data_IF_986803807246
#
_entry.id   IF_986803807246
#
_cell.length_a   1.000
_cell.length_b   1.000
_cell.length_c   1.000
_cell.angle_alpha   90.00
_cell.angle_beta   90.00
_cell.angle_gamma   90.00
#
_symmetry.space_group_name_H-M   'P 1'
#
loop_
_entity.id
_entity.type
_entity.pdbx_description
1 polymer ?
#
# COMPACT_ATOMS: atom_id res chain seq x y z
N UNK A 1 15.07 -5.06 -2.71
CA UNK A 1 13.69 -5.44 -2.21
C UNK A 1 12.84 -4.08 -2.24
N UNK A 2 11.62 -5.13 -2.60
CA UNK A 2 10.29 -3.77 -3.37
C UNK A 2 9.74 -3.35 -1.36
N UNK A 3 8.71 -2.35 -1.67
CA UNK A 3 8.24 -1.77 -0.74
C UNK A 3 6.98 -1.17 -0.74
N UNK A 4 5.97 -1.35 -0.13
CA UNK A 4 4.82 -0.91 -0.26
C UNK A 4 4.04 -0.35 1.10
N UNK A 5 3.55 1.11 0.70
CA UNK A 5 2.50 1.82 2.24
C UNK A 5 1.64 1.51 1.88
N UNK A 6 0.91 0.88 3.39
CA UNK A 6 -0.73 0.37 3.53
C UNK A 6 -1.07 1.47 3.89
N UNK A 7 -2.41 1.78 3.84
CA UNK A 7 -3.19 2.71 4.99
C UNK A 7 -2.71 4.06 4.70
N UNK A 8 -2.57 4.71 3.76
CA UNK A 8 -2.23 6.15 3.26
C UNK A 8 -3.05 7.10 3.86
N UNK A 9 -2.93 8.05 4.83
CA UNK A 9 -4.09 9.03 5.46
C UNK A 9 -3.61 10.44 4.99
N UNK A 10 -2.80 10.79 5.15
CA UNK A 10 -1.92 11.88 4.85
C UNK A 10 -1.01 12.45 4.01
N UNK A 11 -0.38 13.66 3.38
CA UNK A 11 0.14 13.37 2.74
C UNK A 11 1.76 13.27 3.34
N UNK A 12 1.99 12.85 3.75
CA UNK A 12 3.37 13.15 4.99
C UNK A 12 4.14 11.76 5.13
N UNK A 13 2.94 10.64 4.99
CA UNK A 13 3.04 9.36 4.72
C UNK A 13 3.53 8.61 2.70
N UNK A 14 2.50 9.82 1.92
CA UNK A 14 3.17 9.22 0.75
C UNK A 14 3.71 10.33 0.18
N UNK A 15 4.41 11.39 0.91
CA UNK A 15 5.83 12.04 0.88
C UNK A 15 7.24 11.35 0.82
N UNK A 16 6.86 10.45 2.43
CA UNK A 16 7.92 9.55 2.46
C UNK A 16 7.33 8.35 1.94
N UNK A 17 6.66 7.45 1.82
CA UNK A 17 6.92 6.44 1.03
C UNK A 17 7.73 6.89 -0.65
N UNK A 18 7.08 7.72 -1.20
CA UNK A 18 7.73 8.66 -2.45
C UNK A 18 9.47 8.31 -2.10
N UNK A 19 9.44 9.15 -1.14
CA UNK A 19 10.80 9.60 -1.09
C UNK A 19 12.01 8.11 -0.59
N UNK A 20 11.27 7.01 0.04
CA UNK A 20 11.98 6.16 0.12
C UNK A 20 11.44 4.78 -0.89
N UNK A 21 11.23 5.63 -2.17
CA UNK A 21 11.07 4.82 -3.50
C UNK A 21 10.29 3.41 -3.74
N UNK A 22 9.20 3.73 -2.82
CA UNK A 22 7.83 2.36 -3.00
C UNK A 22 8.00 1.91 -3.97
N UNK A 23 7.33 0.88 -4.09
CA UNK A 23 6.60 0.35 -5.69
C UNK A 23 5.25 0.84 -5.58
N UNK A 24 4.66 0.52 -4.27
CA UNK A 24 3.15 0.80 -3.86
C UNK A 24 2.80 1.68 -2.96
N UNK A 25 1.86 2.33 -2.98
CA UNK A 25 1.47 2.99 -2.33
C UNK A 25 -0.23 2.76 -1.97
N UNK A 26 -0.84 2.45 -0.61
CA UNK A 26 -2.52 2.00 -0.45
C UNK A 26 -3.43 2.79 -0.21
N UNK A 27 -4.37 3.32 -0.29
CA UNK A 27 -5.39 4.24 -0.06
C UNK A 27 -6.62 3.12 -0.12
N UNK A 28 -7.04 3.11 1.52
CA UNK A 28 -8.35 2.05 1.86
C UNK A 28 -9.38 2.79 1.43
N UNK A 29 -10.33 2.24 0.34
CA UNK A 29 -11.54 2.63 -0.27
C UNK A 29 -12.89 3.31 0.80
N UNK A 30 -13.14 4.43 0.64
CA UNK A 30 -14.04 4.88 1.76
C UNK A 30 -13.78 5.66 3.30
N UNK A 31 -12.30 5.24 3.17
CA UNK A 31 -11.77 6.09 4.92
C UNK A 31 -11.35 7.21 4.70
N UNK A 32 -11.12 7.82 3.43
CA UNK A 32 -10.43 9.32 3.46
C UNK A 32 -11.66 9.64 2.31
N UNK A 33 -12.31 11.25 2.50
CA UNK A 33 -12.82 11.67 0.86
C UNK A 33 -11.51 11.54 -0.24
N UNK A 34 -12.55 11.07 -1.26
CA UNK A 34 -11.83 11.44 -2.87
C UNK A 34 -11.09 12.49 -3.16
N UNK A 35 -11.64 13.45 -2.70
CA UNK A 35 -11.16 14.91 -3.07
C UNK A 35 -9.20 14.91 -2.36
N UNK A 36 -9.43 14.40 -1.11
CA UNK A 36 -7.95 14.44 -0.28
C UNK A 36 -6.94 13.46 -0.82
N UNK A 37 -7.82 12.13 -1.01
CA UNK A 37 -6.79 11.15 -2.67
C UNK A 37 -5.77 12.02 -3.29
N UNK A 38 -6.58 12.49 -3.98
CA UNK A 38 -6.82 13.36 -5.23
C UNK A 38 -5.48 14.45 -5.13
N UNK A 39 -5.56 15.01 -3.73
CA UNK A 39 -4.65 16.30 -3.24
C UNK A 39 -3.50 15.34 -3.32
N UNK A 40 -3.54 13.84 -2.33
CA UNK A 40 -2.24 13.87 -2.18
C UNK A 40 -1.21 13.04 -2.51
N UNK A 41 -2.43 12.33 -3.84
CA UNK A 41 -1.49 11.53 -5.15
C UNK A 41 -1.09 13.03 -6.23
N UNK A 42 -1.40 14.07 -6.17
CA UNK A 42 -1.09 15.45 -7.31
C UNK A 42 0.45 15.67 -6.28
N UNK A 43 1.39 15.14 -5.35
CA UNK A 43 2.01 16.11 -4.62
C UNK A 43 2.78 14.69 -4.90
N UNK A 44 2.47 13.30 -5.16
CA UNK A 44 3.39 11.94 -4.84
C UNK A 44 3.85 11.61 -6.74
N UNK A 45 4.67 11.36 -6.86
CA UNK A 45 4.82 10.61 -8.41
C UNK A 45 5.67 9.64 -7.66
N UNK A 46 6.67 8.32 -8.63
CA UNK A 46 6.57 7.09 -8.74
C UNK A 46 6.58 5.69 -8.19
N UNK A 47 5.45 6.08 -6.61
CA UNK A 47 4.56 4.71 -6.46
C UNK A 47 3.54 4.32 -7.45
N UNK A 48 3.29 3.08 -7.58
CA UNK A 48 1.89 2.61 -8.16
C UNK A 48 1.21 3.30 -7.17
N UNK A 49 0.01 3.37 -7.74
CA UNK A 49 -1.12 4.21 -6.94
C UNK A 49 -2.21 2.31 -6.56
N UNK A 50 -2.53 1.80 -5.61
CA UNK A 50 -3.17 0.91 -5.19
C UNK A 50 -4.43 0.93 -4.11
N UNK A 51 -5.51 0.36 -4.79
CA UNK A 51 -6.61 1.03 -3.88
C UNK A 51 -6.79 -0.05 -3.40
N UNK A 52 -6.94 -0.04 -1.81
CA UNK A 52 -7.13 -1.21 -0.92
C UNK A 52 -8.96 -1.46 -0.76
N UNK A 53 -9.52 -3.09 -1.16
CA UNK A 53 -10.68 -3.00 -1.08
C UNK A 53 -11.02 -4.16 0.18
N UNK A 54 -11.55 -3.12 1.27
CA UNK A 54 -11.40 -4.16 2.41
C UNK A 54 -12.73 -4.78 2.23
N UNK A 55 -13.92 -4.02 2.16
CA UNK A 55 -15.75 -4.52 1.88
C UNK A 55 -16.11 -4.33 0.13
N UNK A 56 -16.75 -5.53 0.10
CA UNK A 56 -17.26 -5.73 -1.13
C UNK A 56 -18.66 -4.88 -1.26
N UNK A 57 -19.36 -3.91 0.08
CA UNK A 57 -20.29 -2.95 0.10
C UNK A 57 -19.97 -1.93 -0.56
N UNK A 58 -18.82 -1.39 -0.87
CA UNK A 58 -17.69 -0.59 -1.21
C UNK A 58 -17.25 -0.55 -2.89
N UNK A 59 -18.35 -1.19 -3.83
CA UNK A 59 -18.44 -1.64 -5.01
C UNK A 59 -18.34 -0.56 -5.72
N UNK A 60 -19.59 0.40 -5.54
CA UNK A 60 -19.75 1.54 -6.24
C UNK A 60 -18.97 2.65 -6.11
N UNK A 61 -18.35 2.75 -4.86
CA UNK A 61 -17.03 3.56 -4.44
C UNK A 61 -16.11 3.44 -5.38
N UNK A 62 -15.83 2.05 -4.93
CA UNK A 62 -14.29 1.69 -5.74
C UNK A 62 -14.32 2.01 -7.19
N UNK A 63 -15.49 2.00 -7.72
CA UNK A 63 -16.12 2.01 -9.40
C UNK A 63 -15.50 3.38 -9.49
N UNK A 64 -16.45 4.18 -8.77
CA UNK A 64 -16.56 5.39 -8.93
C UNK A 64 -14.63 6.49 -8.51
N UNK A 65 -14.30 5.62 -7.88
CA UNK A 65 -12.71 6.09 -7.93
C UNK A 65 -11.94 5.62 -8.72
N UNK A 66 -12.08 4.39 -9.61
CA UNK A 66 -11.30 4.21 -10.54
C UNK A 66 -11.46 5.39 -11.59
N UNK A 67 -12.76 5.63 -11.98
CA UNK A 67 -13.10 6.82 -13.36
C UNK A 67 -12.09 7.78 -12.76
N UNK A 68 -11.64 8.18 -11.51
CA UNK A 68 -11.22 9.93 -11.37
C UNK A 68 -9.59 9.48 -11.41
N UNK A 69 -8.79 8.55 -10.17
CA UNK A 69 -8.00 8.34 -9.83
C UNK A 69 -7.05 7.34 -10.79
N UNK A 70 -5.78 7.62 -11.31
CA UNK A 70 -4.91 6.89 -11.78
C UNK A 70 -4.25 5.38 -11.32
N UNK A 71 -5.38 4.70 -10.65
CA UNK A 71 -5.30 3.58 -10.45
C UNK A 71 -4.55 2.85 -10.83
N UNK A 72 -3.74 1.76 -10.59
CA UNK A 72 -2.43 1.02 -11.26
C UNK A 72 -2.64 -0.73 -10.49
N UNK A 73 -3.30 -0.37 -9.56
CA UNK A 73 -3.26 -2.03 -8.22
C UNK A 73 -4.49 -1.74 -7.59
N UNK A 74 -4.78 -3.06 -7.54
CA UNK A 74 -5.91 -3.54 -6.12
C UNK A 74 -5.50 -4.22 -5.22
N UNK A 75 -5.82 -4.29 -4.04
CA UNK A 75 -5.27 -5.03 -3.05
C UNK A 75 -6.60 -5.22 -2.32
N UNK A 76 -7.18 -6.61 -1.75
CA UNK A 76 -8.46 -7.11 -1.71
C UNK A 76 -7.99 -8.74 -0.91
N UNK A 77 -9.09 -9.25 -0.03
CA UNK A 77 -8.61 -10.58 0.25
C UNK A 77 -9.08 -11.48 -0.54
N UNK A 78 -8.13 -12.93 -0.36
CA UNK A 78 -7.78 -13.79 -1.46
C UNK A 78 -8.93 -14.37 -1.76
N UNK A 79 -10.28 -14.27 -0.55
CA UNK A 79 -11.82 -14.90 -1.20
C UNK A 79 -12.69 -14.14 -2.00
N UNK A 80 -12.44 -12.51 -2.08
CA UNK A 80 -13.18 -11.32 -2.26
C UNK A 80 -12.40 -11.02 -4.15
N UNK A 81 -11.48 -11.82 -4.37
CA UNK A 81 -10.84 -11.76 -5.75
C UNK A 81 -11.43 -11.88 -6.80
N UNK A 82 -12.00 -12.70 -6.67
CA UNK A 82 -12.93 -13.10 -8.18
C UNK A 82 -14.47 -12.04 -7.94
N UNK A 83 -14.78 -12.05 -7.03
CA UNK A 83 -15.86 -10.66 -7.04
C UNK A 83 -15.34 -9.46 -7.80
N UNK A 84 -13.93 -8.98 -7.40
CA UNK A 84 -13.60 -7.54 -7.92
C UNK A 84 -12.92 -7.39 -9.02
N UNK A 85 -12.63 -8.73 -9.03
CA UNK A 85 -12.04 -8.94 -10.77
C UNK A 85 -13.46 -8.29 -12.00
N UNK A 86 -14.30 -9.34 -11.80
CA UNK A 86 -15.63 -9.29 -12.34
C UNK A 86 -16.35 -7.52 -12.04
N UNK A 87 -16.01 -7.07 -11.29
CA UNK A 87 -16.49 -5.54 -10.77
C UNK A 87 -15.52 -4.24 -11.42
N UNK A 88 -14.32 -4.40 -11.46
CA UNK A 88 -13.26 -3.56 -11.99
C UNK A 88 -12.64 -4.86 -13.10
N UNK A 89 -12.97 -5.01 -14.33
CA UNK A 89 -12.57 -6.14 -15.10
C UNK A 89 -11.38 -5.30 -16.23
N UNK A 90 -10.34 -4.69 -15.72
CA UNK A 90 -9.46 -3.81 -16.55
C UNK A 90 -8.37 -4.96 -16.35
N UNK A 91 -7.88 -5.55 -17.45
CA UNK A 91 -6.50 -6.77 -17.30
C UNK A 91 -5.05 -5.81 -17.07
N UNK A 92 -5.15 -4.44 -17.33
CA UNK A 92 -4.03 -3.43 -16.69
C UNK A 92 -3.77 -3.37 -14.85
N UNK A 93 -4.79 -3.63 -14.76
CA UNK A 93 -4.51 -3.77 -13.19
C UNK A 93 -3.89 -4.70 -12.48
N UNK A 94 -2.96 -4.40 -11.71
CA UNK A 94 -2.11 -5.32 -11.01
C UNK A 94 -3.04 -5.55 -9.71
N UNK A 95 -2.97 -7.19 -9.34
CA UNK A 95 -4.00 -7.76 -8.14
C UNK A 95 -2.98 -8.27 -7.18
N UNK A 96 -3.30 -7.43 -6.04
CA UNK A 96 -2.73 -7.84 -4.54
C UNK A 96 -4.16 -8.54 -3.80
N UNK A 97 -3.53 -10.18 -3.20
CA UNK A 97 -4.27 -10.44 -2.53
C UNK A 97 -3.78 -10.55 -0.75
N UNK A 98 -4.26 -10.39 0.12
CA UNK A 98 -4.42 -10.81 2.03
C UNK A 98 -4.52 -11.81 2.43
N UNK A 99 -3.69 -12.13 3.03
CA UNK A 99 -4.28 -12.78 4.63
C UNK A 99 -4.36 -12.06 5.56
N UNK A 100 -3.76 -11.41 5.77
CA UNK A 100 -4.10 -10.28 6.99
C UNK A 100 -2.21 -10.04 7.60
N UNK A 101 -1.82 -11.73 7.00
CA UNK A 101 -0.23 -11.30 7.15
C UNK A 101 0.54 -11.31 6.64
N UNK A 102 0.63 -11.52 5.27
CA UNK A 102 1.27 -11.53 4.28
C UNK A 102 0.27 -11.28 3.09
N UNK A 103 0.79 -10.79 2.04
CA UNK A 103 0.32 -10.52 0.83
C UNK A 103 0.74 -11.15 -0.50
N UNK A 104 0.10 -11.49 -1.90
CA UNK A 104 0.78 -11.61 -3.04
C UNK A 104 0.47 -10.57 -4.20
N UNK A 105 1.37 -10.57 -4.94
CA UNK A 105 1.09 -9.77 -6.16
C UNK A 105 1.43 -11.24 -7.04
N UNK A 106 -0.15 -10.94 -7.78
CA UNK A 106 -0.52 -11.87 -8.95
C UNK A 106 0.38 -11.18 -10.10
N UNK A 107 1.87 -11.34 -10.00
CA UNK A 107 2.56 -11.33 -11.08
C UNK A 107 3.21 -12.48 -11.92
N UNK A 108 3.85 -12.70 -13.10
CA UNK A 108 4.61 -13.55 -13.11
C UNK A 108 6.40 -13.43 -12.97
N UNK A 109 6.54 -14.36 -12.33
CA UNK A 109 6.37 -15.01 -11.30
C UNK A 109 5.55 -14.23 -10.44
N UNK A 110 4.93 -14.79 -9.28
CA UNK A 110 4.21 -14.34 -8.00
C UNK A 110 5.28 -13.53 -6.94
N UNK A 111 5.17 -12.46 -6.33
CA UNK A 111 6.19 -11.79 -5.56
C UNK A 111 5.09 -11.75 -4.00
N UNK A 112 5.81 -12.36 -3.00
CA UNK A 112 5.38 -12.52 -1.74
C UNK A 112 5.53 -10.63 -1.04
N UNK A 113 5.10 -10.31 -0.38
CA UNK A 113 4.89 -8.64 0.62
C UNK A 113 4.77 -9.45 1.83
N UNK A 114 5.57 -9.51 2.89
CA UNK A 114 5.75 -9.55 4.41
C UNK A 114 5.39 -8.34 4.84
N UNK A 115 4.19 -8.77 5.97
CA UNK A 115 3.90 -7.94 6.53
C UNK A 115 4.65 -7.41 7.27
N UNK A 116 5.05 -5.89 7.96
CA UNK A 116 6.07 -6.18 8.51
C UNK A 116 5.62 -4.79 9.61
N UNK A 117 6.03 -4.76 11.19
CA UNK A 117 5.58 -3.67 11.97
C UNK A 117 6.68 -3.37 12.55
N UNK A 118 7.48 -2.35 12.36
CA UNK A 118 8.55 -2.11 12.83
C UNK A 118 9.00 -1.60 14.80
N UNK A 119 7.86 -1.42 15.05
CA UNK A 119 7.95 -1.38 16.64
C UNK A 119 8.02 -2.92 16.97
N UNK A 120 7.37 -4.12 16.95
CA UNK A 120 7.75 -5.30 17.31
C UNK A 120 8.73 -6.21 16.68
N UNK A 121 8.96 -6.01 15.34
CA UNK A 121 9.68 -6.74 14.21
C UNK A 121 11.09 -6.26 14.33
N UNK A 122 11.91 -6.55 14.52
CA UNK A 122 13.78 -6.59 14.61
C UNK A 122 14.10 -6.38 12.90
N UNK A 123 14.51 -5.24 12.18
CA UNK A 123 15.04 -5.47 10.89
C UNK A 123 16.16 -6.55 10.87
N UNK A 124 16.81 -6.98 11.61
CA UNK A 124 17.95 -8.34 11.23
C UNK A 124 16.98 -9.68 10.82
N UNK A 125 15.82 -9.87 11.51
CA UNK A 125 14.64 -10.53 11.28
C UNK A 125 13.81 -10.65 9.57
N UNK A 126 13.64 -9.27 9.09
CA UNK A 126 13.25 -9.14 7.75
C UNK A 126 14.63 -9.68 6.95
N UNK A 127 16.04 -9.39 7.16
CA UNK A 127 16.67 -9.45 6.44
C UNK A 127 17.01 -10.80 6.24
N UNK A 128 16.96 -11.83 7.31
CA UNK A 128 17.11 -13.28 7.79
C UNK A 128 16.02 -13.91 6.78
N UNK A 129 14.88 -13.42 7.04
CA UNK A 129 14.11 -13.97 5.58
C UNK A 129 13.86 -14.04 4.17
N UNK A 130 14.99 -13.43 3.71
CA UNK A 130 15.06 -12.69 2.34
C UNK A 130 13.92 -12.87 1.84
N UNK A 131 12.99 -11.25 2.61
CA UNK A 131 11.95 -10.97 1.73
C UNK A 131 12.45 -10.77 0.31
N UNK A 132 11.18 -10.66 -0.46
CA UNK A 132 11.42 -9.90 -1.90
C UNK A 132 10.84 -8.84 -1.73
N UNK A 133 9.70 -8.66 -1.00
CA UNK A 133 9.00 -7.01 -0.64
C UNK A 133 8.38 -7.18 0.99
N UNK A 134 8.03 -6.05 1.33
CA UNK A 134 7.85 -5.90 2.41
C UNK A 134 6.77 -4.65 2.95
N UNK A 135 5.23 -4.75 3.68
CA UNK A 135 4.81 -3.81 3.66
C UNK A 135 4.95 -3.10 4.85
N UNK A 136 4.32 -2.07 5.14
CA UNK A 136 4.19 -0.81 6.29
C UNK A 136 3.24 -0.33 6.34
N UNK A 137 2.24 -0.41 7.54
CA UNK A 137 1.14 0.51 7.80
C UNK A 137 1.47 1.78 7.99
N UNK A 138 0.65 2.97 7.42
CA UNK A 138 0.67 3.66 8.13
C UNK A 138 -0.77 4.27 9.41
N UNK A 139 -0.28 5.04 10.32
CA UNK A 139 -1.27 5.06 10.99
C UNK A 139 -1.46 6.52 11.00
N UNK A 140 -2.49 6.74 11.60
CA UNK A 140 -3.58 8.46 11.26
C UNK A 140 -2.23 9.16 12.31
N UNK A 141 -2.30 10.73 11.71
CA UNK A 141 -1.54 11.57 12.83
C UNK A 141 -2.15 12.13 13.93
N UNK A 142 -1.56 11.79 15.14
CA UNK A 142 -1.84 12.17 16.58
C UNK A 142 -2.00 14.10 16.49
N UNK A 143 -1.26 14.34 15.94
CA UNK A 143 -1.03 15.64 16.17
C UNK A 143 -0.50 15.93 14.08
N UNK A 144 -0.94 17.34 13.78
CA UNK A 144 -0.75 17.62 12.44
C UNK A 144 0.85 17.94 12.06
N UNK A 145 1.38 17.35 11.46
CA UNK A 145 2.62 17.16 11.26
C UNK A 145 3.90 16.96 11.96
N UNK A 146 3.62 16.31 12.94
CA UNK A 146 3.96 15.66 14.07
C UNK A 146 4.32 13.81 13.62
N UNK A 147 4.64 13.72 12.43
CA UNK A 147 4.81 12.15 12.52
C UNK A 147 6.13 11.76 13.13
N UNK A 148 6.44 10.97 13.20
CA UNK A 148 7.88 10.28 13.86
C UNK A 148 7.94 9.15 12.69
N UNK A 149 9.03 9.30 12.16
CA UNK A 149 9.80 7.87 11.19
C UNK A 149 10.68 6.81 11.86
N UNK A 150 11.45 7.83 12.57
CA UNK A 150 12.44 7.21 13.18
C UNK A 150 12.73 5.38 12.97
N UNK A 151 11.62 4.48 13.38
CA UNK A 151 11.43 3.47 13.39
C UNK A 151 11.83 2.87 11.78
N UNK A 152 11.31 3.85 10.97
CA UNK A 152 10.79 3.05 9.53
C UNK A 152 12.52 3.60 8.42
N UNK A 153 12.85 4.79 9.04
CA UNK A 153 14.47 5.17 8.92
C UNK A 153 15.49 3.75 9.37
N UNK A 154 15.19 3.62 10.58
CA UNK A 154 15.97 2.57 11.41
C UNK A 154 16.03 1.28 10.44
N UNK A 155 14.99 0.88 9.92
CA UNK A 155 14.30 -0.40 9.05
C UNK A 155 14.74 -0.11 7.82
N UNK A 156 14.93 0.98 6.99
CA UNK A 156 14.90 0.75 6.00
C UNK A 156 16.65 1.29 5.66
N UNK A 157 17.30 1.78 6.36
CA UNK A 157 19.09 2.14 6.69
C UNK A 157 19.44 0.06 6.98
N UNK A 158 19.18 -0.23 8.06
CA UNK A 158 19.43 -1.84 7.98
C UNK A 158 18.82 -2.61 6.82
N UNK A 159 18.06 -2.51 6.33
CA UNK A 159 17.58 -3.32 5.02
C UNK A 159 18.33 -2.57 3.37
N UNK A 160 19.46 -1.77 3.96
CA UNK A 160 20.31 -0.97 2.73
C UNK A 160 19.16 -0.31 1.63
N UNK A 161 17.98 -0.26 1.55
CA UNK A 161 17.13 0.69 0.85
C UNK A 161 17.62 2.24 0.95
N UNK A 162 17.92 3.29 1.77
CA UNK A 162 17.92 4.50 2.00
C UNK A 162 19.57 4.57 1.52
#
# INVERSE_FOLDING_TARGET
MKIKFNHIQDLSDARYAAAAMSEWIGFRVGEIPLASVQEIIGWCAGPKLTLELYSTDLKETAISWCDILPVEAFECKAEDLAFWQEALPNPRYEWITTDGQNATVHSLPPITITRVDPKITSPQSIKDLQAEAISLNCEKETVVGMKNYDLWNDLLETLDIW
#
